data_IF_674128333759
#
_entry.id   IF_674128333759
#
_cell.length_a   1.000
_cell.length_b   1.000
_cell.length_c   1.000
_cell.angle_alpha   90.00
_cell.angle_beta   90.00
_cell.angle_gamma   90.00
#
_symmetry.space_group_name_H-M   'P 1'
#
loop_
_entity.id
_entity.type
_entity.pdbx_description
1 polymer ?
#
# COMPACT_ATOMS: atom_id res chain seq x y z
N UNK A 1 -21.35 -4.73 11.10
CA UNK A 1 -20.21 -4.52 9.99
C UNK A 1 -19.70 -4.24 10.15
N UNK A 2 -17.99 -4.16 9.18
CA UNK A 2 -16.97 -3.72 9.59
C UNK A 2 -17.24 -2.56 8.44
N UNK A 3 -16.88 -1.43 8.95
CA UNK A 3 -16.78 -0.27 8.01
C UNK A 3 -15.66 -0.16 6.72
N UNK A 4 -15.42 -0.25 5.96
CA UNK A 4 -14.41 -0.66 4.72
C UNK A 4 -14.53 1.24 3.97
N UNK A 5 -13.22 1.31 3.92
CA UNK A 5 -12.67 2.71 2.76
C UNK A 5 -12.03 1.87 2.19
N UNK A 6 -12.66 1.84 0.50
CA UNK A 6 -11.89 1.70 -0.36
C UNK A 6 -11.37 2.75 -1.48
N UNK A 7 -9.79 2.34 -1.52
CA UNK A 7 -8.87 3.02 -2.47
C UNK A 7 -8.63 2.85 -4.12
N UNK A 8 -9.31 3.29 -5.12
CA UNK A 8 -9.15 3.44 -6.37
C UNK A 8 -8.31 4.50 -6.56
N UNK A 9 -7.07 3.84 -7.62
CA UNK A 9 -6.39 4.77 -8.30
C UNK A 9 -6.02 4.40 -9.61
N UNK A 10 -6.48 5.72 -10.73
CA UNK A 10 -7.08 5.52 -12.18
C UNK A 10 -5.51 6.51 -12.73
N UNK A 11 -4.79 5.30 -13.68
CA UNK A 11 -4.40 5.94 -14.74
C UNK A 11 -4.60 6.47 -16.35
N UNK A 12 -4.32 7.11 -17.12
CA UNK A 12 -5.08 7.62 -18.27
C UNK A 12 -5.06 6.47 -18.83
N UNK A 13 -4.14 5.40 -18.78
CA UNK A 13 -4.27 3.78 -19.64
C UNK A 13 -5.02 2.89 -18.58
N UNK A 14 -5.35 3.28 -17.44
CA UNK A 14 -6.67 2.16 -17.12
C UNK A 14 -7.73 2.38 -17.62
N UNK A 15 -8.04 1.51 -18.66
CA UNK A 15 -9.83 1.61 -19.24
C UNK A 15 -11.05 1.46 -18.37
N UNK A 16 -10.84 1.13 -17.06
CA UNK A 16 -11.91 0.89 -15.72
C UNK A 16 -11.84 0.72 -15.01
N UNK A 17 -11.95 2.27 -14.39
CA UNK A 17 -12.27 2.25 -13.19
C UNK A 17 -13.52 1.42 -12.58
N UNK A 18 -14.77 1.88 -13.37
CA UNK A 18 -16.02 1.40 -13.05
C UNK A 18 -15.96 -0.30 -12.84
N UNK A 19 -15.03 -1.06 -13.20
CA UNK A 19 -14.93 -2.82 -13.38
C UNK A 19 -14.09 -2.97 -12.51
N UNK A 20 -13.11 -2.04 -11.46
CA UNK A 20 -12.44 -1.92 -10.63
C UNK A 20 -13.61 -2.21 -9.13
N UNK A 21 -14.53 -0.94 -9.60
CA UNK A 21 -14.81 -0.52 -8.33
C UNK A 21 -16.36 -1.35 -8.40
N UNK A 22 -16.76 -2.02 -9.29
CA UNK A 22 -17.91 -2.56 -9.27
C UNK A 22 -17.32 -4.38 -8.37
N UNK A 23 -16.13 -4.47 -8.55
CA UNK A 23 -15.65 -6.03 -8.71
C UNK A 23 -15.49 -5.75 -6.72
N UNK A 24 -14.84 -4.56 -6.43
CA UNK A 24 -14.50 -4.23 -5.19
C UNK A 24 -15.72 -4.29 -4.09
N UNK A 25 -16.48 -3.56 -4.98
CA UNK A 25 -18.39 -3.44 -3.70
C UNK A 25 -18.98 -4.99 -3.74
N UNK A 26 -18.86 -5.85 -4.62
CA UNK A 26 -19.85 -6.78 -5.29
C UNK A 26 -18.80 -7.82 -4.16
N UNK A 27 -17.21 -7.46 -4.01
CA UNK A 27 -16.33 -8.37 -2.74
C UNK A 27 -16.54 -7.96 -1.44
N UNK A 28 -16.97 -7.09 -1.02
CA UNK A 28 -17.38 -6.16 0.02
C UNK A 28 -18.36 -6.95 0.75
N UNK A 29 -19.19 -6.83 -0.47
CA UNK A 29 -20.80 -7.02 -0.20
C UNK A 29 -20.94 -8.34 -0.11
N UNK A 30 -20.12 -9.24 -0.77
CA UNK A 30 -20.04 -11.27 -0.63
C UNK A 30 -19.10 -11.23 1.28
N UNK A 31 -18.14 -10.44 0.99
CA UNK A 31 -17.58 -10.48 2.36
C UNK A 31 -18.05 -9.98 3.95
N UNK A 32 -19.65 -9.68 3.60
CA UNK A 32 -20.52 -8.37 4.67
C UNK A 32 -19.66 -7.27 4.87
N UNK A 33 -19.16 -6.56 4.56
CA UNK A 33 -18.05 -5.35 4.86
C UNK A 33 -19.24 -4.47 4.15
N UNK A 34 -19.12 -3.50 5.19
CA UNK A 34 -19.91 -1.85 4.90
C UNK A 34 -19.37 -0.58 4.23
N UNK A 35 -19.71 -0.53 2.44
CA UNK A 35 -18.69 0.65 1.86
C UNK A 35 -18.86 1.88 2.81
N UNK A 36 -17.94 2.61 3.96
CA UNK A 36 -18.31 3.97 4.22
C UNK A 36 -17.55 4.66 3.41
N UNK A 37 -16.45 4.47 2.85
CA UNK A 37 -16.46 6.01 1.33
C UNK A 37 -15.13 5.70 0.08
N UNK A 38 -15.49 5.77 -0.73
CA UNK A 38 -14.52 5.16 -1.76
C UNK A 38 -13.61 6.86 -2.05
N UNK A 39 -12.26 6.17 -1.92
CA UNK A 39 -11.23 6.99 -2.31
C UNK A 39 -10.49 7.53 -3.69
N UNK A 40 -10.71 8.03 -4.25
CA UNK A 40 -10.36 7.64 -6.08
C UNK A 40 -9.38 9.14 -6.11
N UNK A 41 -7.97 8.61 -6.57
CA UNK A 41 -6.96 9.76 -7.37
C UNK A 41 -6.69 9.33 -8.57
N UNK A 42 -6.65 10.01 -9.28
CA UNK A 42 -6.31 10.44 -10.78
C UNK A 42 -4.80 10.14 -10.84
N UNK A 43 -4.05 8.94 -11.39
CA UNK A 43 -2.53 9.69 -11.61
C UNK A 43 -2.45 10.12 -13.46
N UNK A 44 -2.03 10.59 -12.86
CA UNK A 44 -1.11 12.00 -14.86
C UNK A 44 -0.26 11.09 -14.77
N UNK A 45 0.54 10.60 -15.43
CA UNK A 45 2.11 9.87 -16.15
C UNK A 45 2.87 11.29 -16.44
N UNK A 46 3.53 10.94 -15.39
CA UNK A 46 5.20 11.96 -16.29
C UNK A 46 5.36 12.92 -14.87
N UNK A 47 5.01 12.99 -14.01
CA UNK A 47 4.94 14.53 -12.95
C UNK A 47 4.43 14.05 -11.44
N UNK A 48 4.75 14.61 -10.67
CA UNK A 48 4.66 14.60 -9.57
C UNK A 48 3.33 14.11 -8.77
N UNK A 49 3.50 12.96 -8.60
CA UNK A 49 1.60 12.54 -8.16
C UNK A 49 1.55 12.95 -7.00
N UNK A 50 0.56 14.09 -6.94
CA UNK A 50 -0.32 14.28 -5.87
C UNK A 50 -1.49 13.24 -5.14
N UNK A 51 -1.53 12.79 -4.71
CA UNK A 51 -2.76 11.60 -3.67
C UNK A 51 -3.73 12.66 -2.86
N UNK A 52 -4.46 13.03 -3.24
CA UNK A 52 -5.30 14.02 -2.26
C UNK A 52 -6.52 12.69 -1.27
N UNK A 53 -6.51 12.05 -2.44
CA UNK A 53 -7.73 10.88 -1.68
C UNK A 53 -6.81 10.29 -0.95
N UNK A 54 -5.98 9.46 -1.37
CA UNK A 54 -4.98 8.82 0.18
C UNK A 54 -4.36 9.24 0.77
N UNK A 55 -4.33 10.58 1.14
CA UNK A 55 -3.81 11.50 1.96
C UNK A 55 -5.10 11.53 2.78
N UNK A 56 -6.32 11.99 2.66
CA UNK A 56 -8.20 11.64 3.32
C UNK A 56 -7.66 10.00 3.82
N UNK A 57 -7.48 9.24 2.92
CA UNK A 57 -8.20 7.69 3.47
C UNK A 57 -6.72 7.77 4.72
N UNK A 58 -6.09 7.68 4.75
CA UNK A 58 -5.04 7.92 5.51
C UNK A 58 -5.39 8.70 6.81
N UNK A 59 -5.63 10.02 6.57
CA UNK A 59 -6.38 11.23 7.93
C UNK A 59 -7.79 10.28 8.80
N UNK A 60 -8.49 9.76 7.80
CA UNK A 60 -9.80 8.79 8.15
C UNK A 60 -9.63 7.80 8.86
N UNK A 61 -8.35 7.29 8.38
CA UNK A 61 -7.66 6.06 9.03
C UNK A 61 -7.44 6.29 10.40
N UNK A 62 -6.52 7.61 10.70
CA UNK A 62 -6.34 7.70 12.08
C UNK A 62 -7.45 8.50 12.70
N UNK A 63 -8.45 8.66 12.61
CA UNK A 63 -9.90 8.98 13.25
C UNK A 63 -10.68 7.75 13.07
N UNK A 64 -10.32 7.01 12.90
CA UNK A 64 -10.71 5.46 12.82
C UNK A 64 -12.26 5.08 12.48
N UNK A 65 -12.18 6.33 11.16
CA UNK A 65 -13.90 6.30 10.60
C UNK A 65 -14.28 4.72 9.75
N UNK A 66 -13.13 4.08 9.76
CA UNK A 66 -13.54 2.59 9.28
C UNK A 66 -12.51 1.18 9.77
N UNK A 67 -12.84 0.20 9.68
CA UNK A 67 -11.84 -0.83 9.78
C UNK A 67 -11.55 -1.38 9.42
N UNK A 68 -11.28 -1.33 7.82
CA UNK A 68 -10.72 -2.20 6.66
C UNK A 68 -10.86 -1.40 5.76
N UNK A 69 -9.22 -1.42 4.77
CA UNK A 69 -8.81 -0.33 3.60
C UNK A 69 -9.23 -1.56 2.90
N UNK A 70 -9.64 -1.38 1.76
CA UNK A 70 -10.20 -2.66 0.76
C UNK A 70 -9.08 -1.72 -1.02
N UNK A 71 -8.27 -2.53 -1.07
CA UNK A 71 -7.76 -1.88 -2.64
C UNK A 71 -7.05 -3.00 -4.10
N UNK A 72 -7.53 -2.22 -4.70
CA UNK A 72 -7.48 -3.09 -6.20
C UNK A 72 -6.16 -4.17 -6.04
N UNK A 73 -5.16 -3.36 -6.00
CA UNK A 73 -3.57 -4.01 -6.16
C UNK A 73 -2.70 -3.17 -5.39
N UNK A 74 -1.85 -3.80 -4.58
CA UNK A 74 -0.47 -3.22 -3.94
C UNK A 74 -0.01 -2.06 -4.81
N UNK A 75 0.45 -2.20 -6.23
CA UNK A 75 1.14 -1.37 -6.89
C UNK A 75 -0.01 -0.17 -7.19
N UNK A 76 -1.47 -0.14 -6.98
CA UNK A 76 -2.12 0.92 -6.97
C UNK A 76 -2.40 1.69 -5.70
N UNK A 77 -1.89 0.85 -4.63
CA UNK A 77 -1.92 1.54 -3.65
C UNK A 77 -0.77 2.36 -3.31
N UNK A 78 0.33 1.54 -3.11
CA UNK A 78 1.81 2.45 -2.77
C UNK A 78 2.59 2.05 -4.00
N UNK A 79 3.65 3.54 -3.82
CA UNK A 79 4.71 3.72 -4.96
C UNK A 79 5.86 2.83 -4.66
N UNK A 80 6.08 2.02 -3.39
CA UNK A 80 7.32 1.17 -3.19
C UNK A 80 7.23 0.54 -2.40
N UNK A 81 7.86 -0.38 -1.78
CA UNK A 81 7.27 -1.52 -1.42
C UNK A 81 7.73 -1.22 0.33
N UNK A 82 8.88 0.23 0.56
CA UNK A 82 9.08 0.98 1.36
C UNK A 82 7.37 1.68 1.98
N UNK A 83 7.15 2.18 0.98
CA UNK A 83 5.97 2.70 1.40
C UNK A 83 4.46 2.00 1.50
N UNK A 84 4.43 1.26 1.01
CA UNK A 84 3.20 -0.41 1.28
C UNK A 84 3.80 -0.98 2.95
N UNK A 85 4.78 -0.84 3.26
CA UNK A 85 5.41 -1.49 4.54
C UNK A 85 4.91 -0.32 5.70
N UNK A 86 5.04 0.87 5.24
CA UNK A 86 4.82 1.77 6.33
C UNK A 86 3.83 2.05 6.51
N UNK A 87 2.60 2.07 5.65
CA UNK A 87 1.19 1.74 5.28
C UNK A 87 0.73 0.94 6.04
N UNK A 88 0.92 -0.39 5.82
CA UNK A 88 0.75 -1.61 6.65
C UNK A 88 0.86 -1.26 8.04
N UNK A 89 1.63 -1.28 8.48
CA UNK A 89 2.03 -0.82 9.91
C UNK A 89 1.14 0.17 10.58
N UNK A 90 1.22 1.28 9.67
CA UNK A 90 0.14 2.27 10.54
C UNK A 90 -1.24 1.70 10.77
N UNK A 91 -1.97 0.88 9.65
CA UNK A 91 -2.90 0.54 9.77
C UNK A 91 -3.22 -0.26 11.00
N UNK A 92 -1.96 -1.18 11.17
CA UNK A 92 -2.15 -2.62 12.27
C UNK A 92 -1.64 -1.37 13.45
N UNK A 93 -1.15 -0.52 13.36
CA UNK A 93 -0.96 -0.12 14.76
C UNK A 93 -2.54 0.94 14.94
N UNK A 94 -3.27 0.96 14.29
CA UNK A 94 -4.86 1.88 14.33
C UNK A 94 -5.81 0.39 14.63
N UNK A 95 -4.93 -0.80 14.25
CA UNK A 95 -6.53 -2.14 14.54
C UNK A 95 -6.78 -2.09 13.07
N UNK A 96 -6.39 -1.37 12.19
CA UNK A 96 -7.70 -1.49 10.40
C UNK A 96 -6.76 -2.51 9.95
N UNK A 97 -7.60 -3.46 9.29
CA UNK A 97 -7.07 -4.61 8.29
C UNK A 97 -7.28 -4.00 6.73
N UNK A 98 -6.09 -4.85 5.83
CA UNK A 98 -5.96 -4.24 4.69
C UNK A 98 -6.02 -4.97 3.41
N UNK A 99 -7.08 -5.06 2.92
CA UNK A 99 -7.22 -6.16 1.80
C UNK A 99 -6.66 -5.85 0.58
N UNK A 100 -5.80 -6.50 -0.25
CA UNK A 100 -6.00 -6.56 -1.57
C UNK A 100 -6.23 -7.44 -2.67
N UNK A 101 -7.41 -7.02 -3.48
CA UNK A 101 -8.03 -8.02 -4.45
C UNK A 101 -7.66 -8.73 -5.18
N UNK A 102 -6.61 -8.36 -6.24
CA UNK A 102 -6.09 -8.90 -6.82
C UNK A 102 -5.22 -10.01 -6.51
N UNK A 103 -4.26 -9.54 -5.02
CA UNK A 103 -2.84 -10.25 -4.58
C UNK A 103 -3.89 -11.89 -4.23
N UNK A 104 -5.10 -10.90 -3.57
CA UNK A 104 -6.04 -11.87 -2.65
C UNK A 104 -5.51 -12.49 -1.02
N UNK A 105 -5.24 -11.12 -0.69
CA UNK A 105 -4.50 -10.75 0.55
C UNK A 105 -5.08 -9.97 1.81
N UNK A 106 -5.35 -10.19 2.81
CA UNK A 106 -6.44 -10.38 3.67
C UNK A 106 -5.00 -10.23 5.32
N UNK A 107 -4.82 -9.23 5.33
CA UNK A 107 -4.16 -8.83 6.95
C UNK A 107 -4.47 -9.19 7.86
N UNK A 108 -5.86 -9.82 8.06
CA UNK A 108 -6.74 -10.35 9.26
C UNK A 108 -6.39 -11.59 9.52
N UNK A 109 -6.12 -12.47 8.01
CA UNK A 109 -5.69 -14.00 7.91
C UNK A 109 -4.52 -14.32 8.72
N UNK A 110 -4.11 -15.14 8.92
CA UNK A 110 -3.00 -16.06 9.13
C UNK A 110 -1.93 -15.98 8.25
N UNK A 111 -2.21 -16.18 6.83
CA UNK A 111 -1.61 -16.00 5.56
C UNK A 111 -0.96 -14.46 5.38
N UNK A 112 -2.00 -13.76 5.58
CA UNK A 112 -2.12 -12.44 4.97
C UNK A 112 -1.08 -11.48 6.01
N UNK A 113 -0.75 -12.10 7.61
CA UNK A 113 0.03 -12.17 8.34
C UNK A 113 1.44 -11.96 8.04
N UNK A 114 1.53 -13.54 7.72
CA UNK A 114 2.99 -14.14 6.74
C UNK A 114 3.23 -13.62 5.86
N UNK A 115 2.48 -13.08 4.74
CA UNK A 115 3.02 -12.39 3.99
C UNK A 115 3.64 -10.83 4.09
N UNK A 116 3.00 -10.71 5.04
CA UNK A 116 3.19 -8.85 5.67
C UNK A 116 5.00 -8.51 6.24
N UNK A 117 4.67 -10.38 6.76
CA UNK A 117 5.85 -10.11 7.72
C UNK A 117 7.55 -10.68 6.77
N UNK A 118 7.31 -11.20 5.50
CA UNK A 118 8.18 -11.34 4.06
C UNK A 118 8.22 -10.01 3.78
N UNK A 119 7.06 -9.04 3.37
CA UNK A 119 7.25 -8.03 2.30
C UNK A 119 7.86 -6.89 3.56
N UNK A 120 8.00 -7.23 4.91
CA UNK A 120 8.84 -5.80 5.96
C UNK A 120 10.32 -6.43 5.89
N UNK A 121 10.59 -7.78 5.49
CA UNK A 121 11.72 -8.50 5.48
C UNK A 121 12.02 -7.90 4.04
N UNK A 122 11.93 -7.98 2.98
CA UNK A 122 12.21 -7.48 1.94
C UNK A 122 12.81 -6.05 2.14
N UNK A 123 11.84 -5.69 2.60
CA UNK A 123 11.91 -3.94 2.87
C UNK A 123 13.28 -3.71 3.37
N UNK A 124 13.48 -4.29 4.74
CA UNK A 124 14.68 -4.31 5.42
C UNK A 124 15.91 -4.72 4.92
N UNK A 125 15.82 -5.55 3.92
CA UNK A 125 16.89 -6.24 2.76
C UNK A 125 17.59 -5.55 2.12
N UNK A 126 16.42 -4.57 0.90
CA UNK A 126 17.04 -3.48 -0.13
C UNK A 126 17.76 -2.32 0.92
N UNK A 127 16.98 -2.32 2.54
CA UNK A 127 18.39 -1.05 3.21
C UNK A 127 19.39 -1.20 3.24
N UNK A 128 19.45 -2.31 3.50
CA UNK A 128 21.15 -3.40 3.88
C UNK A 128 21.60 -3.60 2.75
N UNK A 129 21.13 -3.59 1.76
CA UNK A 129 22.31 -3.78 0.30
C UNK A 129 22.67 -2.81 -0.19
N UNK A 130 21.31 -1.78 -0.03
CA UNK A 130 22.26 0.02 -0.41
C UNK A 130 23.29 0.21 0.92
N UNK A 131 22.80 0.26 2.04
CA UNK A 131 24.04 0.61 2.72
C UNK A 131 25.17 -0.39 3.09
N UNK A 132 25.25 -1.52 2.66
CA UNK A 132 26.27 -1.82 2.15
C UNK A 132 27.02 -1.96 0.87
N UNK A 133 26.39 -1.16 -0.19
CA UNK A 133 27.26 -0.31 -1.44
C UNK A 133 27.68 0.38 -1.12
N UNK A 134 27.04 1.55 -0.30
CA UNK A 134 27.80 2.82 -0.18
C UNK A 134 29.16 2.29 0.51
N UNK A 135 29.23 1.30 1.45
CA UNK A 135 30.27 1.08 2.69
C UNK A 135 31.32 0.72 1.32
N UNK A 136 30.99 -0.80 0.27
CA UNK A 136 31.88 -1.17 -0.38
C UNK A 136 32.48 0.27 -1.20
N UNK A 137 31.94 1.04 -1.90
CA UNK A 137 32.01 2.35 -2.63
C UNK A 137 33.11 3.45 -1.65
N UNK A 138 32.97 3.38 -0.65
CA UNK A 138 34.00 4.56 0.50
C UNK A 138 35.14 3.40 0.62
N UNK A 139 34.96 2.10 1.04
CA UNK A 139 36.11 1.46 1.15
C UNK A 139 37.14 1.47 -0.03
N UNK A 140 36.90 1.05 -1.33
CA UNK A 140 37.19 1.34 -2.74
C UNK A 140 37.54 2.38 -3.02
N UNK A 141 37.30 3.86 -2.55
CA UNK A 141 37.82 4.94 -2.57
C UNK A 141 39.13 5.13 -2.16
N UNK A 142 39.01 4.70 -0.65
CA UNK A 142 39.85 4.87 0.44
C UNK A 142 41.04 4.22 0.01
N UNK A 143 40.78 2.95 -0.38
CA UNK A 143 41.96 1.84 -0.78
C UNK A 143 42.67 2.42 -2.04
N UNK A 144 42.49 2.98 -2.87
CA UNK A 144 42.18 3.89 -4.19
C UNK A 144 43.39 4.86 -3.82
N UNK A 145 43.67 5.60 -2.76
CA UNK A 145 44.49 6.80 -2.57
C UNK A 145 43.21 7.72 -2.35
N UNK A 146 42.09 8.09 -2.55
CA UNK A 146 41.18 9.24 -2.82
C UNK A 146 40.69 9.38 -1.10
N UNK A 147 40.84 10.57 -0.95
CA UNK A 147 40.43 10.73 0.69
C UNK A 147 39.57 11.53 0.62
#
# INVERSE_FOLDING_TARGET
MKKTGIYVRVSTKDQSVDMQLHDLERYSKERGLSVFKVYKDSGISGTKETRPALSELMNDAKKRKFDVVLVWRFDRFARSTKHLVTALYEFRNLGIDFISYQENIDTSSPLGEAIFTIISAMSKLERDIIAERVKGGLRKARANGKR
#
